data_IF_434982087474
#
_entry.id   IF_434982087474
#
_cell.length_a   1.000
_cell.length_b   1.000
_cell.length_c   1.000
_cell.angle_alpha   90.00
_cell.angle_beta   90.00
_cell.angle_gamma   90.00
#
_symmetry.space_group_name_H-M   'P 1'
#
loop_
_entity.id
_entity.type
_entity.pdbx_description
1 polymer ?
#
# COMPACT_ATOMS: atom_id res chain seq x y z
N UNK A 1 -44.40 -21.44 -19.31
CA UNK A 1 -43.93 -20.00 -18.43
C UNK A 1 -42.61 -20.04 -17.94
N UNK A 2 -41.50 -19.74 -18.58
CA UNK A 2 -40.19 -20.29 -17.87
C UNK A 2 -40.01 -18.68 -16.95
N UNK A 3 -39.91 -18.86 -15.83
CA UNK A 3 -38.73 -17.69 -14.52
C UNK A 3 -37.47 -17.86 -14.91
N UNK A 4 -36.96 -16.96 -15.47
CA UNK A 4 -35.36 -16.32 -15.80
C UNK A 4 -35.07 -16.80 -13.78
N UNK A 5 -34.12 -17.73 -13.90
CA UNK A 5 -32.98 -17.55 -12.55
C UNK A 5 -32.27 -16.85 -12.73
N UNK A 6 -32.05 -15.60 -12.54
CA UNK A 6 -31.43 -14.39 -12.76
C UNK A 6 -30.20 -14.90 -11.91
N UNK A 7 -29.28 -15.63 -12.43
CA UNK A 7 -27.96 -16.03 -11.45
C UNK A 7 -26.80 -14.56 -11.02
N UNK A 8 -26.66 -14.33 -9.90
CA UNK A 8 -26.27 -12.90 -9.49
C UNK A 8 -25.04 -13.27 -9.03
N UNK A 9 -24.20 -13.81 -10.35
CA UNK A 9 -22.78 -13.98 -10.11
C UNK A 9 -21.96 -13.00 -10.94
N UNK A 10 -21.49 -12.40 -11.71
CA UNK A 10 -21.18 -11.56 -12.62
C UNK A 10 -20.68 -10.17 -11.52
N UNK A 11 -21.61 -9.54 -11.24
CA UNK A 11 -21.24 -8.25 -10.17
C UNK A 11 -20.42 -8.42 -9.06
N UNK A 12 -20.33 -9.74 -8.70
CA UNK A 12 -19.41 -10.24 -7.59
C UNK A 12 -18.13 -10.44 -7.50
N UNK A 13 -17.80 -10.07 -9.22
CA UNK A 13 -15.92 -10.49 -9.44
C UNK A 13 -15.21 -8.41 -9.42
N UNK A 14 -16.58 -8.18 -9.97
CA UNK A 14 -16.24 -6.43 -9.87
C UNK A 14 -15.86 -5.41 -8.51
N UNK A 15 -16.66 -6.30 -7.83
CA UNK A 15 -16.74 -5.68 -6.04
C UNK A 15 -15.39 -6.28 -5.32
N UNK A 16 -15.59 -7.57 -5.86
CA UNK A 16 -14.12 -8.00 -5.49
C UNK A 16 -12.65 -7.23 -5.49
N UNK A 17 -12.51 -6.92 -7.11
CA UNK A 17 -11.14 -6.14 -7.31
C UNK A 17 -11.41 -4.84 -6.61
N UNK A 18 -12.53 -4.30 -6.72
CA UNK A 18 -12.74 -3.20 -5.82
C UNK A 18 -12.42 -3.19 -4.17
N UNK A 19 -13.06 -4.10 -3.75
CA UNK A 19 -12.50 -4.42 -2.09
C UNK A 19 -11.09 -4.70 -2.23
N UNK A 20 -10.28 -5.59 -2.58
CA UNK A 20 -8.91 -5.73 -3.05
C UNK A 20 -8.42 -4.45 -3.14
N UNK A 21 -8.63 -3.77 -3.92
CA UNK A 21 -8.10 -2.17 -4.47
C UNK A 21 -8.01 -1.62 -2.91
N UNK A 22 -8.78 -1.40 -2.33
CA UNK A 22 -9.77 -0.39 -1.11
C UNK A 22 -9.04 -1.38 0.28
N UNK A 23 -8.62 -2.41 0.51
CA UNK A 23 -7.85 -3.06 1.31
C UNK A 23 -6.36 -2.83 0.79
N UNK A 24 -5.97 -3.00 -0.07
CA UNK A 24 -4.55 -2.30 -0.61
C UNK A 24 -4.13 -1.25 -0.85
N UNK A 25 -5.37 -0.52 -0.44
CA UNK A 25 -4.64 1.42 -0.15
C UNK A 25 -5.04 1.55 0.90
N UNK A 26 -5.79 1.19 2.25
CA UNK A 26 -5.64 1.14 3.32
C UNK A 26 -4.35 0.48 4.34
N UNK A 27 -4.56 -0.64 3.71
CA UNK A 27 -3.46 -1.53 4.34
C UNK A 27 -1.84 -1.18 3.72
N UNK A 28 -1.41 0.17 2.87
CA UNK A 28 -0.36 0.63 2.45
C UNK A 28 -0.44 2.38 2.74
N UNK A 29 -1.49 2.86 3.28
CA UNK A 29 -1.25 4.27 3.33
C UNK A 29 -0.52 4.25 3.94
N UNK A 30 -0.54 3.43 5.37
CA UNK A 30 0.29 4.25 6.39
C UNK A 30 1.66 4.05 6.26
N UNK A 31 2.24 2.98 5.27
CA UNK A 31 3.81 2.78 4.93
C UNK A 31 3.68 3.90 3.73
N UNK A 32 2.81 4.55 3.00
CA UNK A 32 3.42 5.39 2.19
C UNK A 32 3.57 6.41 2.55
N UNK A 33 2.21 7.16 4.14
CA UNK A 33 2.81 8.03 4.53
C UNK A 33 4.09 7.98 5.58
N UNK A 34 4.39 7.33 6.22
CA UNK A 34 5.46 6.76 6.66
C UNK A 34 7.23 7.56 5.96
N UNK A 35 6.71 6.59 4.50
CA UNK A 35 7.78 6.92 3.47
C UNK A 35 7.84 8.31 2.76
N UNK A 36 6.67 9.26 2.51
CA UNK A 36 6.35 10.71 2.67
C UNK A 36 7.54 11.42 3.80
N UNK A 37 7.34 11.38 4.98
CA UNK A 37 7.92 11.47 6.08
C UNK A 37 9.66 11.74 5.66
N UNK A 38 9.77 10.30 5.66
CA UNK A 38 11.18 10.30 5.56
C UNK A 38 12.29 10.67 4.43
N UNK A 39 11.41 11.04 2.66
CA UNK A 39 11.77 11.31 1.98
C UNK A 39 11.72 12.77 2.04
N UNK A 40 10.62 13.11 2.65
CA UNK A 40 10.78 14.80 3.14
C UNK A 40 12.20 15.44 3.75
N UNK A 41 12.50 14.55 4.61
CA UNK A 41 13.37 15.00 5.54
C UNK A 41 14.96 14.59 4.83
N UNK A 42 14.54 13.92 3.84
CA UNK A 42 16.08 13.69 3.06
C UNK A 42 15.99 14.70 2.17
N UNK A 43 14.80 15.37 1.60
CA UNK A 43 15.05 16.32 0.67
C UNK A 43 15.50 17.73 1.27
N UNK A 44 15.06 17.46 2.76
CA UNK A 44 15.65 18.49 3.40
C UNK A 44 16.99 18.87 4.18
N UNK A 45 17.72 17.85 3.97
CA UNK A 45 18.41 17.46 4.57
C UNK A 45 18.38 16.84 6.44
N UNK A 46 17.73 16.74 6.74
CA UNK A 46 16.92 16.66 7.97
C UNK A 46 17.21 15.12 8.66
N UNK A 47 17.66 14.92 9.75
CA UNK A 47 17.68 13.55 10.63
C UNK A 47 16.55 13.49 11.15
N UNK A 48 15.57 12.18 10.88
CA UNK A 48 14.50 11.47 11.64
C UNK A 48 15.12 10.55 12.76
N UNK A 49 15.28 11.33 14.24
CA UNK A 49 15.85 11.07 15.30
C UNK A 49 15.07 10.27 16.22
N UNK A 50 15.04 9.58 17.11
CA UNK A 50 14.27 8.97 18.36
C UNK A 50 13.26 9.96 19.12
N UNK A 51 13.69 11.29 18.72
CA UNK A 51 13.11 12.51 19.10
C UNK A 51 12.67 13.40 18.12
N UNK A 52 11.98 14.38 18.46
CA UNK A 52 11.33 15.49 17.46
C UNK A 52 12.80 16.45 17.21
N UNK A 53 13.36 16.39 16.48
CA UNK A 53 14.83 17.22 16.62
C UNK A 53 13.77 18.65 15.29
N UNK A 54 14.25 19.70 15.81
CA UNK A 54 14.07 20.94 14.74
C UNK A 54 14.39 20.52 13.43
N UNK A 55 13.54 20.95 12.29
CA UNK A 55 14.17 20.73 10.95
C UNK A 55 13.75 22.18 10.57
N UNK A 56 14.52 22.68 10.21
CA UNK A 56 14.50 23.77 9.64
C UNK A 56 14.80 24.40 8.19
N UNK A 57 13.43 24.79 7.37
CA UNK A 57 13.52 25.18 5.79
C UNK A 57 12.88 25.90 5.54
N UNK A 58 13.00 26.35 4.21
CA UNK A 58 12.40 28.07 4.08
C UNK A 58 11.00 28.33 4.81
N UNK A 59 10.22 27.82 4.91
CA UNK A 59 8.69 27.47 5.55
C UNK A 59 8.43 27.58 6.60
N UNK A 60 9.58 27.11 7.74
CA UNK A 60 9.31 26.78 9.01
C UNK A 60 9.99 25.68 9.55
N UNK A 61 9.57 25.24 10.40
CA UNK A 61 9.99 24.42 11.47
C UNK A 61 9.09 22.91 11.28
N UNK A 62 9.45 22.04 10.53
CA UNK A 62 8.68 20.96 10.13
C UNK A 62 9.14 19.81 11.26
N UNK A 63 9.80 19.64 11.80
CA UNK A 63 10.52 18.67 12.60
C UNK A 63 9.83 17.97 13.06
N UNK A 64 8.72 18.90 14.27
CA UNK A 64 7.75 17.82 14.76
C UNK A 64 6.93 17.36 13.78
N UNK A 65 6.17 18.18 12.88
CA UNK A 65 5.12 17.16 11.97
C UNK A 65 5.86 16.35 10.85
N UNK A 66 7.14 16.10 10.45
CA UNK A 66 7.94 15.21 10.12
C UNK A 66 8.02 13.93 11.28
N UNK A 67 8.56 14.22 12.37
CA UNK A 67 8.30 13.47 13.47
C UNK A 67 7.22 12.70 13.87
N UNK A 68 6.00 13.62 13.81
CA UNK A 68 4.30 12.82 14.30
C UNK A 68 4.18 12.33 12.57
N UNK A 69 4.32 12.51 11.48
CA UNK A 69 4.32 11.43 10.42
C UNK A 69 5.08 10.27 10.68
N UNK A 70 6.34 10.46 10.78
CA UNK A 70 7.04 9.08 10.65
C UNK A 70 6.43 8.02 12.43
N UNK A 71 6.68 8.51 13.28
CA UNK A 71 6.00 8.26 14.23
C UNK A 71 4.93 7.28 14.12
N UNK A 72 3.49 8.17 13.53
CA UNK A 72 2.15 7.83 14.09
C UNK A 72 2.20 6.62 12.67
N UNK A 73 2.70 6.83 11.43
CA UNK A 73 2.81 6.04 10.37
C UNK A 73 3.71 4.64 10.75
N UNK A 74 4.69 4.85 11.31
CA UNK A 74 5.48 4.03 11.55
C UNK A 74 4.76 2.68 12.84
N UNK A 75 4.07 3.48 13.89
CA UNK A 75 2.94 3.16 14.88
C UNK A 75 2.05 2.28 13.81
N UNK A 76 1.50 2.85 13.43
CA UNK A 76 -0.01 2.50 12.29
C UNK A 76 0.47 1.13 11.28
N UNK A 77 2.03 1.25 10.90
CA UNK A 77 2.26 0.17 9.75
C UNK A 77 2.13 -1.51 10.69
N UNK A 78 2.31 -1.20 11.95
CA UNK A 78 1.86 -2.89 12.53
C UNK A 78 0.85 -3.28 12.53
N UNK A 79 -0.78 -2.52 12.71
CA UNK A 79 -1.50 -3.20 12.33
C UNK A 79 -2.12 -3.55 10.62
N UNK A 80 -1.52 -2.23 9.79
CA UNK A 80 -1.66 -2.27 8.38
C UNK A 80 -0.70 -3.47 7.80
N UNK A 81 0.27 -3.84 8.34
CA UNK A 81 1.05 -4.75 8.19
C UNK A 81 0.32 -6.14 8.17
N UNK A 82 -0.80 -6.82 9.01
CA UNK A 82 -1.50 -7.52 9.06
C UNK A 82 -2.84 -7.67 7.83
N UNK A 83 -3.28 -6.53 7.23
CA UNK A 83 -3.65 -6.32 6.18
C UNK A 83 -2.42 -6.09 4.67
N UNK A 84 -1.85 -5.61 4.88
CA UNK A 84 -0.91 -5.33 3.65
C UNK A 84 -0.36 -6.56 3.35
N UNK A 85 -0.12 -7.53 4.44
CA UNK A 85 1.29 -9.00 4.07
C UNK A 85 0.17 -9.81 2.89
N UNK A 86 -1.32 -9.97 3.23
CA UNK A 86 -1.85 -10.78 2.77
C UNK A 86 -2.41 -10.09 1.43
N UNK A 87 -2.92 -9.11 1.22
CA UNK A 87 -2.92 -8.47 0.08
C UNK A 87 -2.05 -8.51 -0.87
N UNK A 88 -0.78 -7.85 -0.49
CA UNK A 88 0.40 -8.02 -1.30
C UNK A 88 0.83 -9.46 -1.47
N UNK A 89 0.73 -10.80 -0.79
CA UNK A 89 1.36 -12.31 -1.07
C UNK A 89 0.11 -12.37 -2.57
N UNK A 90 -1.55 -11.93 -2.16
CA UNK A 90 -1.97 -12.43 -3.25
C UNK A 90 -1.91 -11.54 -4.92
N UNK A 91 -1.23 -10.23 -4.73
CA UNK A 91 -0.80 -9.67 -5.71
C UNK A 91 0.69 -10.50 -6.62
N UNK A 92 1.33 -10.65 -5.10
CA UNK A 92 2.73 -11.64 -5.62
C UNK A 92 2.39 -12.92 -6.29
N UNK A 93 1.11 -13.51 -6.09
CA UNK A 93 0.89 -14.74 -6.54
C UNK A 93 0.44 -14.78 -7.95
N UNK A 94 -0.69 -13.72 -8.00
CA UNK A 94 -1.03 -12.79 -8.90
C UNK A 94 -0.22 -12.69 -10.02
N UNK A 95 0.45 -12.28 -9.88
CA UNK A 95 1.76 -11.81 -10.59
C UNK A 95 2.74 -12.99 -11.31
N UNK A 96 3.22 -13.69 -10.28
CA UNK A 96 3.92 -14.85 -10.46
C UNK A 96 3.00 -15.93 -11.24
N UNK A 97 1.74 -16.03 -11.30
CA UNK A 97 0.80 -17.17 -11.87
C UNK A 97 1.38 -16.22 -12.97
N UNK A 98 0.93 -15.14 -13.32
CA UNK A 98 1.08 -14.38 -14.81
C UNK A 98 2.47 -14.70 -15.60
N UNK A 99 3.19 -14.02 -15.22
CA UNK A 99 4.80 -14.50 -15.54
C UNK A 99 5.14 -15.89 -15.35
N UNK A 100 4.96 -17.11 -15.24
CA UNK A 100 4.68 -18.39 -15.27
C UNK A 100 4.13 -18.52 -16.53
N UNK A 101 2.49 -18.18 -17.01
CA UNK A 101 1.95 -18.35 -17.78
C UNK A 101 2.42 -18.05 -19.03
N UNK A 102 3.14 -16.60 -18.91
CA UNK A 102 3.83 -16.10 -20.10
C UNK A 102 5.34 -16.42 -20.51
N UNK A 103 6.09 -17.13 -19.42
CA UNK A 103 7.24 -18.26 -19.71
C UNK A 103 7.21 -19.62 -20.52
N UNK A 104 5.80 -20.00 -19.95
CA UNK A 104 5.79 -21.60 -20.40
C UNK A 104 5.02 -21.20 -22.30
N UNK A 105 4.53 -20.46 -22.46
CA UNK A 105 4.19 -19.60 -23.92
C UNK A 105 5.04 -19.64 -24.72
N UNK A 106 6.45 -19.66 -24.19
CA UNK A 106 7.73 -19.23 -25.41
C UNK A 106 9.06 -20.02 -25.11
N UNK A 107 8.66 -21.49 -24.47
CA UNK A 107 9.33 -22.81 -24.55
C UNK A 107 8.99 -23.63 -25.77
N UNK A 108 7.96 -23.47 -26.58
CA UNK A 108 7.41 -24.38 -27.35
C UNK A 108 7.31 -23.62 -28.89
N UNK A 109 8.40 -23.01 -29.22
CA UNK A 109 8.62 -22.29 -30.54
C UNK A 109 9.62 -22.87 -31.32
#
# INVERSE_FOLDING_TARGET
MAASAEIPGRRRWGWGRWLLLALTLVGWAPTAFWAAGLILADHYGCRIGGSAAPCQTPFGDIGTSLYGMTMAGGWLMIPAALIALPTGLAWAVIFFRWVFRRSRGRTGG
#
